data_IF_928373232185
#
_entry.id   IF_928373232185
#
_cell.length_a   1.000
_cell.length_b   1.000
_cell.length_c   1.000
_cell.angle_alpha   90.00
_cell.angle_beta   90.00
_cell.angle_gamma   90.00
#
_symmetry.space_group_name_H-M   'P 1'
#
loop_
_entity.id
_entity.type
_entity.pdbx_description
1 polymer ?
#
# COMPACT_ATOMS: atom_id res chain seq x y z
N UNK A 1 1.00 10.20 21.24
CA UNK A 1 1.69 9.18 20.21
C UNK A 1 1.88 9.90 18.61
N UNK A 2 3.07 9.94 18.72
CA UNK A 2 3.81 9.98 16.98
C UNK A 2 2.61 9.04 16.32
N UNK A 3 1.77 9.65 15.16
CA UNK A 3 1.37 9.16 13.90
C UNK A 3 2.45 8.15 12.71
N UNK A 4 2.53 7.32 12.65
CA UNK A 4 3.30 7.02 11.41
C UNK A 4 3.46 7.72 10.32
N UNK A 5 4.05 8.33 9.52
CA UNK A 5 4.52 9.21 7.78
C UNK A 5 3.64 7.66 6.73
N UNK A 6 2.79 7.89 6.09
CA UNK A 6 1.90 6.92 4.99
C UNK A 6 3.05 7.91 3.49
N UNK A 7 3.59 6.73 2.69
CA UNK A 7 4.36 7.66 1.58
C UNK A 7 3.04 6.65 0.67
N UNK A 8 2.56 7.13 -0.28
CA UNK A 8 1.76 6.49 -1.48
C UNK A 8 2.67 5.84 -2.78
N UNK A 9 3.08 4.95 -3.44
CA UNK A 9 3.75 4.72 -4.24
C UNK A 9 2.46 4.76 -5.13
N UNK A 10 2.45 5.61 -6.42
CA UNK A 10 1.51 5.30 -7.54
C UNK A 10 2.32 5.57 -9.05
N UNK A 11 1.72 5.00 -9.96
CA UNK A 11 2.16 4.85 -11.44
C UNK A 11 1.89 3.47 -11.93
N UNK A 12 2.25 3.54 -13.50
CA UNK A 12 1.65 2.19 -14.33
C UNK A 12 2.43 0.93 -13.70
N UNK A 13 1.64 0.12 -14.34
CA UNK A 13 2.21 -1.62 -13.92
C UNK A 13 3.59 -1.38 -14.25
N UNK A 14 4.90 -2.90 -14.15
CA UNK A 14 6.11 -2.53 -14.11
C UNK A 14 6.71 -1.24 -13.94
N UNK A 15 6.32 -0.18 -13.45
CA UNK A 15 7.40 0.95 -12.92
C UNK A 15 8.27 1.24 -12.34
N UNK A 16 8.08 -0.02 -10.99
CA UNK A 16 9.00 -0.56 -10.00
C UNK A 16 8.81 0.16 -8.69
N UNK A 17 7.21 0.36 -8.40
CA UNK A 17 6.77 0.89 -7.39
C UNK A 17 6.92 -0.37 -6.25
N UNK A 18 6.86 -1.60 -6.50
CA UNK A 18 6.62 -2.38 -5.21
C UNK A 18 8.47 -2.55 -5.56
N UNK A 19 9.70 -3.11 -6.29
CA UNK A 19 10.89 -2.81 -5.53
C UNK A 19 11.54 -1.75 -5.31
N UNK A 20 11.14 -0.15 -5.39
CA UNK A 20 11.04 0.78 -4.28
C UNK A 20 11.07 0.55 -3.34
N UNK A 21 9.63 -0.20 -2.77
CA UNK A 21 8.88 -0.25 -1.82
C UNK A 21 9.59 -1.25 -0.81
N UNK A 22 10.12 -2.48 -1.75
CA UNK A 22 11.15 -3.47 -1.04
C UNK A 22 12.32 -2.33 -0.62
N UNK A 23 12.79 -2.01 -1.07
CA UNK A 23 14.19 -1.24 -0.97
C UNK A 23 13.74 -0.24 -0.10
N UNK A 24 13.12 1.11 -0.03
CA UNK A 24 13.01 1.96 1.36
C UNK A 24 12.53 0.96 2.45
N UNK A 25 11.44 0.12 2.48
CA UNK A 25 11.99 -1.20 3.74
C UNK A 25 13.28 -1.01 4.63
N UNK A 26 14.04 -1.70 3.35
CA UNK A 26 15.27 -2.09 3.84
C UNK A 26 16.16 -1.24 4.48
N UNK A 27 16.24 -0.39 3.41
CA UNK A 27 16.83 0.93 3.99
C UNK A 27 16.54 1.98 5.33
N UNK A 28 14.75 2.29 5.32
CA UNK A 28 14.63 2.64 6.59
C UNK A 28 14.40 1.21 8.11
N UNK A 29 14.09 0.60 7.68
CA UNK A 29 14.79 -0.75 9.13
C UNK A 29 16.29 -0.57 9.13
N UNK A 30 17.11 -0.51 8.33
CA UNK A 30 18.56 -0.41 8.80
C UNK A 30 18.93 0.65 9.97
N UNK A 31 17.56 1.90 9.30
CA UNK A 31 17.64 3.47 10.53
C UNK A 31 17.18 3.06 10.93
N UNK A 32 16.35 1.89 11.89
CA UNK A 32 16.01 1.54 13.32
C UNK A 32 14.35 2.26 13.04
N UNK A 33 13.91 2.32 12.00
CA UNK A 33 12.48 2.49 11.23
C UNK A 33 11.67 1.55 11.82
N UNK A 34 10.22 1.57 12.15
CA UNK A 34 9.00 0.49 11.77
C UNK A 34 8.60 0.63 10.68
N UNK A 35 8.46 0.19 9.61
CA UNK A 35 8.34 -0.36 8.57
C UNK A 35 7.04 -1.61 7.83
N UNK A 36 5.52 -0.73 7.31
CA UNK A 36 4.44 -1.68 6.85
C UNK A 36 4.47 -1.65 5.84
N UNK A 37 4.87 -2.53 4.51
CA UNK A 37 4.22 -2.18 3.24
C UNK A 37 2.85 -2.98 3.21
N UNK A 38 1.73 -2.08 2.50
CA UNK A 38 0.34 -2.50 1.77
C UNK A 38 0.42 -2.17 0.49
N UNK A 39 0.16 -3.52 -0.02
CA UNK A 39 -0.02 -3.98 -1.03
C UNK A 39 -1.29 -3.79 -1.79
N UNK A 40 -1.69 -3.07 -2.92
CA UNK A 40 -2.59 -3.14 -3.33
C UNK A 40 -3.19 -4.57 -4.07
N UNK A 41 -2.32 -4.95 -4.62
CA UNK A 41 -2.81 -6.45 -5.21
C UNK A 41 -3.12 -7.59 -4.23
N UNK A 42 -2.00 -7.54 -2.80
CA UNK A 42 -2.45 -7.98 -1.91
C UNK A 42 -3.62 -7.75 -1.35
N UNK A 43 -4.17 -6.71 -0.93
CA UNK A 43 -5.62 -5.91 -0.54
C UNK A 43 -6.57 -6.82 -1.70
N UNK A 44 -6.59 -6.14 -2.75
CA UNK A 44 -7.37 -7.20 -3.75
C UNK A 44 -7.32 -8.37 -3.78
N UNK A 45 -6.99 -9.48 -3.23
CA UNK A 45 -6.59 -10.73 -3.78
C UNK A 45 -7.44 -11.56 -1.67
N UNK A 46 -7.33 -10.11 -1.05
CA UNK A 46 -8.43 -10.47 0.05
C UNK A 46 -9.58 -10.70 -0.23
N UNK A 47 -10.51 -9.87 -0.80
CA UNK A 47 -11.57 -9.40 -1.46
C UNK A 47 -12.42 -10.59 -1.14
N UNK A 48 -13.64 -11.14 -0.83
CA UNK A 48 -14.61 -12.18 -1.16
C UNK A 48 -15.10 -12.21 -2.48
N UNK A 49 -16.01 -10.63 -2.89
CA UNK A 49 -15.99 -10.51 -3.86
C UNK A 49 -14.62 -9.70 -5.02
N UNK A 50 -14.34 -10.56 -6.16
CA UNK A 50 -13.28 -9.99 -6.71
C UNK A 50 -13.68 -8.73 -7.45
N UNK A 51 -13.42 -7.61 -7.53
CA UNK A 51 -13.17 -6.50 -8.12
C UNK A 51 -12.59 -6.47 -9.83
N UNK A 52 -12.97 -6.34 -10.67
CA UNK A 52 -12.77 -6.16 -11.43
C UNK A 52 -11.19 -4.91 -11.88
N UNK A 53 -10.76 -4.66 -12.91
CA UNK A 53 -10.00 -3.41 -13.04
C UNK A 53 -10.55 -2.49 -13.99
N UNK A 54 -12.22 -2.01 -13.55
CA UNK A 54 -13.01 -1.06 -14.13
C UNK A 54 -12.34 0.10 -13.43
N UNK A 55 -12.64 1.70 -14.05
CA UNK A 55 -12.19 2.68 -12.99
C UNK A 55 -13.34 2.77 -11.60
N UNK A 56 -14.44 2.19 -11.29
CA UNK A 56 -14.69 2.23 -10.09
C UNK A 56 -14.00 1.20 -9.27
N UNK A 57 -13.66 0.01 -9.65
CA UNK A 57 -13.45 -1.04 -9.29
C UNK A 57 -11.91 -0.54 -8.61
N UNK A 58 -11.14 -0.20 -9.58
CA UNK A 58 -9.72 0.95 -9.14
C UNK A 58 -10.18 1.76 -8.07
N UNK A 59 -11.25 2.70 -7.82
CA UNK A 59 -11.04 3.47 -6.90
C UNK A 59 -11.52 2.42 -5.89
N UNK A 60 -12.65 1.65 -5.81
CA UNK A 60 -12.92 1.46 -4.31
C UNK A 60 -11.67 0.54 -4.42
N UNK A 61 -10.56 -0.08 -4.37
CA UNK A 61 -9.58 -0.77 -4.07
C UNK A 61 -8.97 0.38 -3.22
N UNK A 62 -8.92 1.56 -4.14
CA UNK A 62 -7.72 2.30 -3.30
C UNK A 62 -8.35 2.98 -2.05
N UNK A 63 -9.67 2.99 -2.18
CA UNK A 63 -10.31 3.49 -0.66
C UNK A 63 -10.46 2.51 0.27
N UNK A 64 -10.37 1.29 0.19
CA UNK A 64 -10.12 0.42 0.93
C UNK A 64 -8.58 -0.17 1.02
N UNK A 65 -7.73 0.37 0.56
CA UNK A 65 -6.10 0.33 1.10
C UNK A 65 -5.55 1.75 1.61
N UNK A 66 -6.26 2.70 1.44
CA UNK A 66 -6.37 4.09 2.30
C UNK A 66 -7.12 3.65 3.63
N UNK A 67 -8.47 2.71 3.72
CA UNK A 67 -8.74 2.85 5.07
C UNK A 67 -8.20 1.73 5.77
N UNK A 68 -6.84 1.01 5.00
CA UNK A 68 -6.37 -0.22 6.24
C UNK A 68 -4.58 0.86 6.31
N UNK A 69 -4.44 1.83 5.37
CA UNK A 69 -3.51 2.83 6.02
C UNK A 69 -3.98 3.47 7.30
N UNK A 70 -5.43 4.15 7.01
CA UNK A 70 -6.02 5.08 7.99
C UNK A 70 -5.80 4.15 9.16
N UNK A 71 -6.01 3.07 9.54
CA UNK A 71 -6.41 2.08 10.57
C UNK A 71 -5.19 1.79 11.62
N UNK A 72 -4.16 1.46 10.76
CA UNK A 72 -2.57 1.20 11.13
C UNK A 72 -1.47 2.45 11.91
N UNK A 73 -1.96 3.52 10.85
CA UNK A 73 -1.49 5.00 11.09
C UNK A 73 -1.73 5.22 12.90
N UNK A 74 -2.61 5.21 13.46
CA UNK A 74 -3.02 5.55 14.78
C UNK A 74 -2.02 4.70 15.82
#
# INVERSE_FOLDING_TARGET
MKKASIFWCTGMSGVGKSTLSEYAKSELENHGYNILIIDGDVVRENYDIKLGFGKNDVENNNLNVARICKKERC
#
